data_IF_854374196736
#
_entry.id   IF_854374196736
#
_cell.length_a   1.000
_cell.length_b   1.000
_cell.length_c   1.000
_cell.angle_alpha   90.00
_cell.angle_beta   90.00
_cell.angle_gamma   90.00
#
_symmetry.space_group_name_H-M   'P 1'
#
loop_
_entity.id
_entity.type
_entity.pdbx_description
1 polymer ?
#
# COMPACT_ATOMS: atom_id res chain seq x y z
N UNK A 1 16.96 0.76 -11.31
CA UNK A 1 16.45 2.76 -11.67
C UNK A 1 16.89 2.78 -12.59
N UNK A 2 15.66 3.39 -13.55
CA UNK A 2 16.16 4.31 -14.87
C UNK A 2 16.59 6.08 -14.68
N UNK A 3 17.58 6.35 -15.90
CA UNK A 3 18.07 7.72 -16.32
C UNK A 3 17.30 8.33 -15.45
N UNK A 4 15.71 8.44 -15.91
CA UNK A 4 14.78 9.36 -15.43
C UNK A 4 14.39 9.35 -13.84
N UNK A 5 14.27 8.02 -13.30
CA UNK A 5 14.44 8.48 -11.84
C UNK A 5 15.75 8.87 -11.11
N UNK A 6 16.66 8.71 -11.43
CA UNK A 6 17.97 9.33 -11.24
C UNK A 6 17.76 10.62 -11.33
N UNK A 7 17.18 11.47 -12.60
CA UNK A 7 17.67 12.47 -12.38
C UNK A 7 16.48 12.73 -11.99
N UNK A 8 15.31 12.79 -11.43
CA UNK A 8 14.62 13.52 -11.10
C UNK A 8 14.25 13.51 -9.37
N UNK A 9 15.32 12.84 -8.98
CA UNK A 9 15.77 12.50 -7.45
C UNK A 9 17.26 13.49 -7.02
N UNK A 10 17.80 13.92 -8.40
CA UNK A 10 18.86 14.59 -8.32
C UNK A 10 20.45 13.77 -8.00
N UNK A 11 19.65 13.02 -8.11
CA UNK A 11 21.09 11.93 -8.04
C UNK A 11 22.40 11.91 -9.56
N UNK A 12 21.86 12.25 -10.30
CA UNK A 12 22.25 12.48 -11.76
C UNK A 12 22.00 13.99 -12.80
N UNK A 13 22.95 14.31 -13.72
CA UNK A 13 22.74 15.38 -14.49
C UNK A 13 22.17 15.29 -14.92
N UNK A 14 21.58 16.23 -16.23
CA UNK A 14 20.76 15.35 -17.69
C UNK A 14 21.75 14.64 -18.68
N UNK A 15 23.08 15.32 -18.81
CA UNK A 15 24.14 15.12 -19.09
C UNK A 15 24.29 13.75 -19.04
N UNK A 16 24.04 13.22 -18.36
CA UNK A 16 24.46 11.90 -18.14
C UNK A 16 23.64 10.40 -18.94
N UNK A 17 22.33 11.27 -19.86
CA UNK A 17 21.74 10.70 -20.07
C UNK A 17 22.48 10.21 -21.75
N UNK A 18 23.50 10.67 -22.39
CA UNK A 18 24.43 9.62 -23.20
C UNK A 18 25.32 8.70 -22.65
N UNK A 19 25.81 8.93 -21.39
CA UNK A 19 26.22 7.40 -20.60
C UNK A 19 25.24 6.18 -20.58
N UNK A 20 23.92 6.29 -20.21
CA UNK A 20 22.74 5.43 -20.45
C UNK A 20 22.40 5.05 -21.76
N UNK A 21 22.30 6.03 -22.78
CA UNK A 21 22.32 5.42 -24.12
C UNK A 21 23.62 4.55 -24.87
N UNK A 22 24.94 5.34 -24.29
CA UNK A 22 25.81 4.18 -24.26
C UNK A 22 25.95 2.54 -24.16
N UNK A 23 25.86 2.94 -22.93
CA UNK A 23 25.21 1.21 -21.61
C UNK A 23 23.94 0.25 -22.46
N UNK A 24 23.30 0.83 -22.88
CA UNK A 24 22.31 0.38 -23.23
C UNK A 24 22.89 -0.20 -25.35
N UNK A 25 23.52 0.48 -25.42
CA UNK A 25 23.97 0.09 -27.12
C UNK A 25 24.99 -1.07 -27.06
N UNK A 26 25.44 -1.17 -25.88
CA UNK A 26 26.65 -2.57 -25.29
C UNK A 26 26.24 -3.35 -24.79
N UNK A 27 24.36 -3.20 -24.40
CA UNK A 27 24.33 -3.95 -23.92
C UNK A 27 22.98 -5.03 -24.68
N UNK A 28 22.57 -6.43 -23.83
CA UNK A 28 21.41 -7.55 -24.04
C UNK A 28 20.42 -7.02 -23.78
N UNK A 29 20.13 -5.64 -23.61
CA UNK A 29 18.95 -5.70 -22.90
C UNK A 29 18.00 -5.33 -24.02
N UNK A 30 16.95 -6.12 -23.89
CA UNK A 30 15.76 -6.05 -24.71
C UNK A 30 14.45 -4.89 -25.10
N UNK A 31 14.32 -3.87 -23.53
CA UNK A 31 13.64 -3.06 -24.22
C UNK A 31 14.17 -1.84 -25.01
N UNK A 32 13.20 -0.98 -25.39
CA UNK A 32 13.32 0.05 -26.18
C UNK A 32 14.46 0.75 -25.44
N UNK A 33 14.83 2.11 -26.31
CA UNK A 33 15.65 2.45 -25.58
C UNK A 33 15.16 3.57 -24.68
N UNK A 34 13.89 3.98 -24.91
CA UNK A 34 12.95 5.33 -24.32
C UNK A 34 12.50 4.08 -22.72
N UNK A 35 11.87 3.32 -22.99
CA UNK A 35 12.05 2.45 -21.41
C UNK A 35 13.29 1.63 -20.99
N UNK A 36 14.20 1.75 -21.32
CA UNK A 36 15.29 1.71 -20.71
C UNK A 36 15.49 2.87 -19.95
N UNK A 37 15.83 4.12 -20.55
CA UNK A 37 15.79 5.31 -19.63
C UNK A 37 14.56 5.49 -19.09
N UNK A 38 13.31 4.77 -19.07
CA UNK A 38 12.51 5.43 -17.86
C UNK A 38 11.38 6.64 -18.79
N UNK A 39 11.64 6.58 -20.28
CA UNK A 39 10.64 7.60 -20.27
C UNK A 39 9.25 7.01 -20.81
N UNK A 40 8.31 7.70 -21.07
CA UNK A 40 6.78 7.45 -21.14
C UNK A 40 6.98 8.31 -22.83
N UNK A 41 5.43 7.59 -23.19
CA UNK A 41 5.40 7.58 -24.73
C UNK A 41 5.97 9.66 -25.27
N UNK A 42 4.71 10.42 -24.44
CA UNK A 42 5.29 11.38 -24.77
C UNK A 42 6.37 12.55 -24.24
N UNK A 43 7.10 11.62 -23.55
CA UNK A 43 8.51 12.31 -23.14
C UNK A 43 9.37 11.63 -24.83
N UNK A 44 9.20 10.28 -25.04
CA UNK A 44 10.13 10.40 -25.91
C UNK A 44 9.61 10.58 -27.24
N UNK A 45 8.44 10.90 -27.98
CA UNK A 45 7.96 11.84 -28.92
C UNK A 45 8.31 13.29 -29.11
N UNK A 46 8.36 13.71 -27.56
CA UNK A 46 9.19 15.24 -27.46
C UNK A 46 10.73 15.24 -27.76
N UNK A 47 11.22 13.71 -27.40
CA UNK A 47 12.85 13.87 -27.56
C UNK A 47 13.19 13.70 -28.72
N UNK A 48 11.96 12.62 -29.45
CA UNK A 48 12.40 12.22 -31.04
C UNK A 48 12.34 13.36 -32.04
N UNK A 49 11.34 14.38 -32.09
CA UNK A 49 10.29 15.14 -32.97
C UNK A 49 11.21 16.60 -32.60
N UNK A 50 11.76 17.05 -31.39
CA UNK A 50 12.18 18.28 -30.91
C UNK A 50 13.53 17.86 -30.59
N UNK A 51 13.84 18.10 -29.16
CA UNK A 51 15.75 17.86 -28.97
C UNK A 51 15.81 17.18 -27.67
N UNK A 52 17.04 16.89 -26.64
CA UNK A 52 17.48 16.86 -25.55
C UNK A 52 17.14 18.26 -24.53
N UNK A 53 17.03 18.92 -25.30
CA UNK A 53 16.74 20.59 -24.52
C UNK A 53 15.43 20.48 -24.06
N UNK A 54 15.00 20.08 -25.08
CA UNK A 54 13.08 19.82 -25.16
C UNK A 54 12.83 18.80 -23.92
N UNK A 55 13.28 17.63 -24.13
CA UNK A 55 12.93 16.44 -22.89
C UNK A 55 13.40 17.01 -21.41
N UNK A 56 14.42 17.71 -21.26
CA UNK A 56 15.24 18.04 -20.61
C UNK A 56 14.00 19.03 -19.96
N UNK A 57 13.80 20.06 -20.52
CA UNK A 57 12.24 21.40 -20.29
C UNK A 57 10.87 19.97 -19.68
N UNK A 58 10.62 19.51 -19.87
CA UNK A 58 9.73 18.54 -19.76
C UNK A 58 9.78 17.87 -18.70
N UNK A 59 11.45 17.19 -18.63
CA UNK A 59 11.53 16.33 -16.50
C UNK A 59 11.64 17.53 -15.73
N UNK A 60 12.10 18.93 -16.32
CA UNK A 60 12.33 19.47 -15.27
C UNK A 60 11.13 20.21 -14.61
N UNK A 61 10.33 19.78 -15.38
CA UNK A 61 8.58 20.49 -15.24
C UNK A 61 7.93 19.67 -14.09
N UNK A 62 8.74 18.44 -13.87
CA UNK A 62 7.93 17.58 -12.92
C UNK A 62 8.80 18.10 -11.35
N UNK A 63 7.80 17.26 -10.74
CA UNK A 63 8.04 17.66 -9.19
C UNK A 63 9.62 16.36 -9.12
N UNK A 64 10.31 17.11 -8.65
CA UNK A 64 11.94 16.25 -7.57
C UNK A 64 11.10 15.47 -7.07
N UNK A 65 11.66 13.75 -6.59
CA UNK A 65 11.71 13.12 -5.98
C UNK A 65 12.48 13.48 -4.81
N UNK A 66 12.41 13.62 -3.49
CA UNK A 66 13.11 13.18 -2.45
C UNK A 66 13.28 11.77 -2.20
N UNK A 67 14.78 11.17 -2.15
CA UNK A 67 15.29 10.07 -1.63
C UNK A 67 15.38 8.89 -2.79
N UNK A 68 14.62 7.80 -2.44
CA UNK A 68 14.88 6.97 -3.33
C UNK A 68 13.68 6.61 -4.12
N UNK A 69 13.68 6.68 -5.26
CA UNK A 69 12.41 6.45 -6.52
C UNK A 69 11.75 5.55 -6.46
N UNK A 70 10.91 5.42 -6.81
CA UNK A 70 9.61 4.09 -7.18
C UNK A 70 8.83 4.54 -8.17
N UNK A 71 8.60 3.98 -9.51
CA UNK A 71 8.08 4.11 -10.57
C UNK A 71 7.06 3.16 -10.59
N UNK A 72 5.71 3.92 -10.80
CA UNK A 72 4.80 2.88 -10.23
C UNK A 72 3.93 1.69 -12.08
N UNK A 73 5.03 1.11 -12.61
CA UNK A 73 5.11 0.29 -13.64
C UNK A 73 4.72 1.50 -14.73
N UNK A 74 3.55 1.17 -15.51
CA UNK A 74 3.47 2.14 -17.28
C UNK A 74 3.17 3.53 -16.56
N UNK A 75 2.36 3.61 -15.19
CA UNK A 75 1.68 4.86 -15.06
C UNK A 75 3.14 6.23 -14.96
N UNK A 76 2.87 7.05 -15.44
CA UNK A 76 3.33 8.69 -14.92
C UNK A 76 4.13 8.57 -13.46
N UNK A 77 3.87 8.08 -12.72
CA UNK A 77 3.49 8.26 -11.38
C UNK A 77 5.26 8.04 -10.74
N UNK A 78 6.10 8.85 -10.52
CA UNK A 78 7.22 8.73 -10.04
C UNK A 78 7.23 9.53 -8.17
N UNK A 79 7.35 8.75 -7.27
CA UNK A 79 7.55 8.85 -5.89
C UNK A 79 9.16 8.45 -5.42
N UNK A 80 8.79 9.21 -4.30
CA UNK A 80 9.68 8.44 -3.19
C UNK A 80 9.04 7.05 -2.60
N UNK A 81 10.06 5.96 -2.01
CA UNK A 81 9.63 4.87 -1.27
C UNK A 81 9.08 4.82 0.29
N UNK A 82 8.28 5.99 0.56
CA UNK A 82 7.70 6.53 1.65
C UNK A 82 5.73 6.83 1.32
N UNK A 83 5.26 6.13 0.69
CA UNK A 83 3.84 6.49 0.39
C UNK A 83 3.03 6.06 1.86
N UNK A 84 2.24 7.64 1.90
CA UNK A 84 1.09 7.72 3.18
C UNK A 84 -0.05 6.72 3.24
N UNK A 85 -0.20 5.36 4.13
CA UNK A 85 -1.28 4.62 4.35
C UNK A 85 -2.36 5.23 5.16
N UNK A 86 -3.10 5.88 4.48
CA UNK A 86 -4.21 6.31 5.74
C UNK A 86 -5.13 5.85 6.76
N UNK A 87 -5.19 4.64 6.48
CA UNK A 87 -5.87 3.73 7.68
C UNK A 87 -5.77 3.91 9.01
N UNK A 88 -4.78 4.16 9.52
CA UNK A 88 -5.15 4.73 10.74
C UNK A 88 -5.36 6.09 11.28
N UNK A 89 -5.30 6.95 10.09
CA UNK A 89 -5.72 8.59 10.85
C UNK A 89 -7.20 8.20 10.65
N UNK A 90 -8.02 7.53 11.13
CA UNK A 90 -9.43 6.56 10.90
C UNK A 90 -9.65 7.28 12.80
N UNK A 91 -8.82 7.30 12.95
CA UNK A 91 -8.39 7.11 14.80
C UNK A 91 -8.07 7.79 15.53
N UNK A 92 -7.79 9.17 15.06
CA UNK A 92 -7.32 10.67 15.16
C UNK A 92 -8.63 11.68 14.78
N UNK A 93 -7.91 12.51 15.60
CA UNK A 93 -8.54 14.03 15.36
C UNK A 93 -8.49 14.74 13.67
N UNK A 94 -9.42 15.26 12.86
CA UNK A 94 -8.87 16.17 12.28
C UNK A 94 -8.02 17.09 11.91
N UNK A 95 -7.88 17.49 13.46
CA UNK A 95 -6.08 18.13 13.56
C UNK A 95 -4.92 17.37 13.61
N UNK A 96 -4.96 16.27 14.03
CA UNK A 96 -3.69 15.77 14.73
C UNK A 96 -3.65 14.94 12.87
N UNK A 97 -4.56 14.64 12.48
CA UNK A 97 -4.32 13.80 10.84
C UNK A 97 -4.03 14.93 9.98
N UNK A 98 -4.49 16.52 9.96
CA UNK A 98 -3.26 17.39 9.49
C UNK A 98 -2.06 17.68 9.64
N UNK A 99 -1.77 17.37 11.14
CA UNK A 99 -0.19 17.62 11.16
C UNK A 99 0.25 16.69 10.99
N UNK A 100 -0.41 15.18 10.87
CA UNK A 100 0.44 14.42 10.17
C UNK A 100 0.88 14.29 8.57
N UNK A 101 -0.66 15.11 7.92
CA UNK A 101 -0.53 14.80 6.29
C UNK A 101 0.25 16.02 5.91
N UNK A 102 0.57 17.03 6.76
CA UNK A 102 1.12 18.35 6.13
C UNK A 102 2.56 17.91 6.36
N UNK A 103 3.02 17.25 7.80
CA UNK A 103 4.35 17.19 7.93
C UNK A 103 4.96 15.84 6.97
N UNK A 104 4.21 14.81 6.69
CA UNK A 104 4.23 14.02 5.71
C UNK A 104 4.66 14.38 4.17
N UNK A 105 3.77 15.75 3.63
CA UNK A 105 3.81 16.39 2.34
C UNK A 105 5.45 17.33 2.80
N UNK A 106 5.81 18.06 3.49
CA UNK A 106 6.42 18.71 3.76
C UNK A 106 8.02 18.52 3.86
N UNK A 107 8.00 16.96 3.99
CA UNK A 107 8.97 15.90 4.27
C UNK A 107 9.16 15.37 2.55
N UNK A 108 8.17 15.70 1.90
CA UNK A 108 8.50 15.22 0.38
C UNK A 108 7.91 14.12 -0.12
N UNK A 109 6.79 13.37 0.89
CA UNK A 109 6.11 12.18 0.59
C UNK A 109 5.19 12.90 -0.55
N UNK A 110 4.66 11.87 -1.39
CA UNK A 110 3.66 12.59 -2.29
C UNK A 110 2.44 11.47 -2.89
N UNK A 111 2.56 9.97 -2.21
CA UNK A 111 1.96 9.45 -2.40
C UNK A 111 0.56 8.88 -1.22
N UNK A 112 -0.62 9.53 -1.24
CA UNK A 112 -1.78 8.79 -0.37
C UNK A 112 -2.46 8.17 -0.48
N UNK A 113 -2.32 6.76 0.05
CA UNK A 113 -3.49 5.81 0.20
C UNK A 113 -4.54 5.94 0.70
N UNK A 114 -5.57 5.97 0.58
CA UNK A 114 -6.75 5.69 1.32
C UNK A 114 -8.13 4.91 0.85
N UNK A 115 -9.25 4.96 1.66
CA UNK A 115 -10.17 4.37 0.55
C UNK A 115 -12.02 4.72 1.54
N UNK A 116 -12.83 4.98 0.10
CA UNK A 116 -14.38 4.98 0.80
C UNK A 116 -14.04 4.18 1.90
N UNK A 117 -13.92 2.91 2.31
CA UNK A 117 -14.65 2.51 3.48
C UNK A 117 -13.63 3.02 4.75
N UNK A 118 -13.29 3.77 4.66
CA UNK A 118 -11.99 4.14 6.18
C UNK A 118 -12.58 5.54 6.65
N UNK A 119 -13.79 5.26 6.89
CA UNK A 119 -14.76 6.30 7.60
C UNK A 119 -14.65 7.67 7.31
N UNK A 120 -13.76 8.33 7.90
CA UNK A 120 -13.43 9.76 7.39
C UNK A 120 -12.17 10.01 7.16
N UNK A 121 -11.32 8.83 6.79
CA UNK A 121 -10.15 9.29 6.28
C UNK A 121 -9.86 10.26 5.07
N UNK A 122 -10.96 9.98 3.79
CA UNK A 122 -10.80 10.62 2.38
C UNK A 122 -11.12 12.69 2.85
N UNK A 123 -11.83 12.41 4.15
CA UNK A 123 -12.18 13.83 4.32
C UNK A 123 -10.73 14.32 5.10
N UNK A 124 -10.60 14.17 5.69
CA UNK A 124 -8.77 14.12 6.34
C UNK A 124 -7.70 14.63 5.49
N UNK A 125 -7.72 13.64 4.22
CA UNK A 125 -6.68 14.35 3.04
C UNK A 125 -7.20 15.15 2.61
N UNK A 126 -8.83 15.64 2.00
CA UNK A 126 -9.17 17.03 1.74
C UNK A 126 -9.07 17.80 2.34
N UNK A 127 -9.49 17.77 3.94
CA UNK A 127 -9.07 19.04 4.82
C UNK A 127 -7.38 19.09 5.08
N UNK A 128 -6.91 18.52 4.72
CA UNK A 128 -5.29 18.86 5.06
C UNK A 128 -4.36 19.10 3.61
N UNK A 129 -4.73 18.61 2.43
CA UNK A 129 -4.05 18.31 1.08
C UNK A 129 -4.07 18.93 0.35
N UNK A 130 -6.03 19.51 0.37
CA UNK A 130 -6.54 19.94 -1.22
C UNK A 130 -6.01 21.51 -1.86
N UNK A 131 -5.24 22.21 -1.01
CA UNK A 131 -4.00 23.14 -1.38
C UNK A 131 -3.30 22.79 -2.21
N UNK A 132 -2.77 21.70 -2.00
CA UNK A 132 -1.42 20.84 -2.64
C UNK A 132 -1.95 19.74 -3.72
N UNK A 133 -3.02 19.62 -3.86
CA UNK A 133 -3.62 18.24 -4.82
C UNK A 133 -2.47 18.48 -6.07
N UNK A 134 -2.44 19.34 -6.35
CA UNK A 134 -1.13 19.23 -8.08
C UNK A 134 -0.09 18.55 -7.74
N UNK A 135 0.30 18.31 -6.24
CA UNK A 135 1.48 18.12 -5.97
C UNK A 135 1.66 16.77 -5.37
N UNK A 136 0.71 15.98 -5.32
CA UNK A 136 0.57 14.91 -4.82
C UNK A 136 -0.56 13.72 -5.48
N UNK A 137 0.02 12.33 -5.26
CA UNK A 137 -0.51 11.84 -6.12
C UNK A 137 -2.00 10.69 -5.00
N UNK A 138 -3.03 10.62 -5.15
CA UNK A 138 -4.09 10.48 -4.10
C UNK A 138 -4.46 9.40 -4.90
N UNK A 139 -4.48 7.60 -4.09
CA UNK A 139 -4.99 6.44 -4.35
C UNK A 139 -6.31 6.70 -3.27
N UNK A 140 -7.73 6.02 -4.11
CA UNK A 140 -8.50 5.45 -3.29
C UNK A 140 -9.60 4.38 -4.25
N UNK A 141 -10.11 3.97 -2.92
CA UNK A 141 -10.64 3.01 -3.02
C UNK A 141 -12.01 2.97 -2.95
N UNK A 142 -12.95 1.42 -4.09
CA UNK A 142 -14.50 1.50 -4.23
C UNK A 142 -14.85 -0.20 -3.55
N UNK A 143 -15.56 -0.64 -3.00
CA UNK A 143 -16.40 -1.85 -2.56
C UNK A 143 -17.52 -1.71 -3.43
N UNK A 144 -17.71 -1.26 -3.76
CA UNK A 144 -19.41 -1.27 -4.55
C UNK A 144 -19.32 -2.78 -5.54
N UNK A 145 -20.29 -3.19 -5.60
CA UNK A 145 -20.59 -4.23 -6.09
C UNK A 145 -21.46 -4.46 -7.67
N UNK A 146 -22.06 -2.79 -8.00
CA UNK A 146 -22.67 -2.61 -9.24
C UNK A 146 -22.14 -1.23 -9.41
N UNK A 147 -22.56 -0.84 -10.61
CA UNK A 147 -22.12 0.36 -11.64
C UNK A 147 -22.75 1.62 -10.83
N UNK A 148 -23.91 1.21 -10.48
CA UNK A 148 -25.07 2.93 -9.76
C UNK A 148 -23.68 2.77 -8.05
N UNK A 149 -23.30 2.05 -7.31
CA UNK A 149 -22.86 2.41 -6.39
C UNK A 149 -21.67 2.59 -6.34
N UNK A 150 -20.64 2.03 -8.20
CA UNK A 150 -19.31 2.88 -7.81
C UNK A 150 -19.52 4.42 -8.23
N UNK A 151 -20.39 4.95 -8.63
CA UNK A 151 -20.38 6.16 -9.29
C UNK A 151 -20.86 7.03 -8.23
N UNK A 152 -21.32 6.17 -7.31
CA UNK A 152 -21.73 6.97 -6.11
C UNK A 152 -20.56 7.29 -4.74
N UNK A 153 -20.06 5.83 -4.96
CA UNK A 153 -18.44 5.66 -3.82
C UNK A 153 -17.64 6.66 -4.95
N UNK A 154 -17.47 7.12 -5.92
CA UNK A 154 -16.59 7.39 -7.02
C UNK A 154 -16.92 9.01 -6.61
N UNK A 155 -18.27 9.64 -6.68
CA UNK A 155 -18.53 11.25 -6.36
C UNK A 155 -18.26 11.70 -4.85
N UNK A 156 -18.51 10.45 -3.57
CA UNK A 156 -18.68 10.93 -2.74
C UNK A 156 -17.00 10.88 -2.20
N UNK A 157 -16.15 10.12 -2.99
CA UNK A 157 -14.90 10.06 -2.79
C UNK A 157 -14.30 11.49 -3.38
N UNK A 158 -14.18 12.03 -4.19
CA UNK A 158 -13.84 13.02 -4.93
C UNK A 158 -14.52 14.66 -4.12
N UNK A 159 -15.61 14.25 -3.66
CA UNK A 159 -16.32 15.29 -2.27
C UNK A 159 -15.39 15.35 -1.18
N UNK A 160 -15.39 14.13 -0.77
CA UNK A 160 -14.41 14.26 0.25
C UNK A 160 -13.06 14.69 0.23
N UNK A 161 -12.36 14.24 -0.48
CA UNK A 161 -10.81 14.69 -1.02
C UNK A 161 -10.89 15.92 -1.69
N UNK A 162 -11.94 16.50 -1.61
CA UNK A 162 -11.93 17.99 -2.68
C UNK A 162 -11.37 18.10 -3.44
N UNK A 163 -11.17 17.43 -4.73
CA UNK A 163 -10.65 17.36 -5.66
C UNK A 163 -12.15 16.88 -7.00
N UNK A 164 -11.14 17.54 -8.55
CA UNK A 164 -12.38 16.68 -9.47
C UNK A 164 -12.18 15.61 -10.12
N UNK A 165 -10.55 14.70 -9.36
CA UNK A 165 -9.86 13.56 -9.80
C UNK A 165 -9.00 12.88 -9.13
N UNK A 166 -8.83 11.78 -9.13
CA UNK A 166 -7.67 10.83 -8.37
C UNK A 166 -6.48 10.10 -8.77
N UNK A 167 -5.71 10.01 -8.91
CA UNK A 167 -5.29 9.14 -9.63
C UNK A 167 -5.13 8.25 -9.68
N UNK A 168 -5.46 7.41 -8.66
CA UNK A 168 -5.51 5.80 -8.65
C UNK A 168 -6.78 5.43 -7.93
N UNK A 169 -7.57 5.16 -8.94
CA UNK A 169 -8.88 4.71 -8.60
C UNK A 169 -9.27 2.64 -8.35
N UNK A 170 -9.22 2.47 -7.27
CA UNK A 170 -9.04 0.91 -7.23
C UNK A 170 -10.45 0.00 -6.66
N UNK A 171 -10.48 -1.25 -7.49
CA UNK A 171 -11.40 -1.88 -6.93
C UNK A 171 -10.81 -2.70 -5.33
N UNK A 172 -11.56 -2.52 -4.22
CA UNK A 172 -11.34 -2.55 -2.78
C UNK A 172 -11.94 -4.50 -2.48
N UNK A 173 -10.72 -5.16 -2.89
CA UNK A 173 -10.44 -6.90 -2.44
C UNK A 173 -11.95 -7.39 -3.24
N UNK A 174 -12.11 -7.25 -4.24
CA UNK A 174 -13.10 -7.74 -5.21
C UNK A 174 -13.20 -9.25 -4.92
N UNK A 175 -14.14 -9.97 -4.93
CA UNK A 175 -14.43 -11.58 -4.51
C UNK A 175 -13.90 -12.22 -5.86
N UNK A 176 -14.08 -11.27 -7.44
CA UNK A 176 -13.97 -11.81 -8.10
C UNK A 176 -13.18 -10.28 -9.20
N UNK A 177 -12.13 -10.75 -9.69
CA UNK A 177 -11.45 -10.15 -10.80
C UNK A 177 -12.16 -9.11 -11.83
N UNK A 178 -13.11 -7.33 -11.17
CA UNK A 178 -14.12 -7.31 -13.00
C UNK A 178 -13.00 -7.19 -13.61
N UNK A 179 -13.52 -7.36 -14.61
CA UNK A 179 -13.31 -7.57 -16.37
C UNK A 179 -14.82 -6.49 -17.44
N UNK A 180 -14.48 -6.39 -18.29
CA UNK A 180 -15.27 -5.65 -19.57
C UNK A 180 -16.03 -7.27 -19.61
N UNK A 181 -17.41 -6.79 -19.78
CA UNK A 181 -18.62 -7.90 -20.48
C UNK A 181 -18.73 -8.63 -19.19
N UNK A 182 -18.31 -8.62 -17.83
CA UNK A 182 -18.79 -9.79 -16.73
C UNK A 182 -20.31 -9.46 -16.24
N UNK A 183 -20.64 -8.98 -16.89
CA UNK A 183 -22.18 -8.37 -16.35
C UNK A 183 -22.35 -7.58 -15.17
N UNK A 184 -21.22 -7.53 -14.27
CA UNK A 184 -21.01 -6.55 -13.47
C UNK A 184 -21.93 -5.13 -13.83
N UNK A 185 -21.11 -4.33 -14.62
CA UNK A 185 -20.85 -3.54 -15.06
C UNK A 185 -19.98 -2.39 -14.18
N UNK A 186 -18.90 -2.90 -13.69
CA UNK A 186 -17.90 -2.11 -12.83
C UNK A 186 -16.85 -1.91 -13.69
N UNK A 187 -15.89 -2.42 -14.59
CA UNK A 187 -14.84 -2.17 -15.09
C UNK A 187 -15.87 -0.76 -16.20
N UNK A 188 -16.37 -1.45 -17.04
CA UNK A 188 -17.12 -0.07 -18.08
C UNK A 188 -17.45 0.99 -17.69
N UNK A 189 -18.19 1.49 -15.52
CA UNK A 189 -17.85 1.76 -15.35
C UNK A 189 -16.49 2.82 -14.35
N UNK A 190 -15.23 2.22 -14.96
CA UNK A 190 -13.89 2.42 -14.58
C UNK A 190 -13.54 3.33 -15.91
N UNK A 191 -13.84 2.67 -17.04
CA UNK A 191 -13.42 3.28 -18.16
C UNK A 191 -14.11 4.58 -18.05
N UNK A 192 -14.95 4.45 -18.45
CA UNK A 192 -16.15 5.72 -18.59
C UNK A 192 -15.50 6.47 -17.07
N UNK A 193 -15.31 6.51 -16.14
CA UNK A 193 -14.65 7.52 -15.26
C UNK A 193 -13.51 8.12 -15.51
N UNK A 194 -12.47 7.28 -16.16
CA UNK A 194 -11.38 7.10 -16.75
C UNK A 194 -11.32 8.36 -17.82
N UNK A 195 -12.63 7.69 -18.22
CA UNK A 195 -12.92 8.75 -20.14
C UNK A 195 -12.65 10.15 -19.51
N UNK A 196 -13.87 10.47 -18.83
CA UNK A 196 -14.50 11.73 -17.94
C UNK A 196 -13.54 12.57 -17.36
N UNK A 197 -12.16 12.15 -17.28
CA UNK A 197 -11.04 12.41 -16.62
C UNK A 197 -11.38 12.75 -14.92
N UNK A 198 -12.17 12.04 -14.18
CA UNK A 198 -12.19 11.65 -13.02
C UNK A 198 -11.80 11.23 -11.94
N UNK A 199 -10.52 9.72 -12.69
CA UNK A 199 -9.42 9.04 -12.61
C UNK A 199 -8.48 8.75 -13.71
N UNK A 200 -7.15 8.66 -13.11
CA UNK A 200 -6.11 8.93 -13.90
C UNK A 200 -5.84 7.07 -14.58
N UNK A 201 -5.77 6.08 -13.59
CA UNK A 201 -5.05 5.26 -13.60
C UNK A 201 -6.42 4.00 -13.17
N UNK A 202 -6.76 2.58 -13.25
CA UNK A 202 -7.33 1.63 -13.00
C UNK A 202 -6.50 1.05 -11.76
N UNK A 203 -6.40 0.51 -10.89
CA UNK A 203 -5.90 -0.24 -9.58
C UNK A 203 -6.79 -1.13 -9.45
N UNK A 204 -6.24 -2.11 -8.48
CA UNK A 204 -6.96 -3.53 -8.55
C UNK A 204 -6.40 -3.66 -6.56
N UNK A 205 -6.64 -3.47 -5.33
CA UNK A 205 -6.38 -4.33 -4.34
C UNK A 205 -6.65 -5.29 -3.94
N UNK A 206 -6.48 -6.13 -3.63
CA UNK A 206 -6.70 -7.71 -3.14
C UNK A 206 -5.21 -8.59 -1.99
N UNK A 207 -6.79 -9.31 -1.24
CA UNK A 207 -5.51 -10.70 -0.40
C UNK A 207 -5.54 -11.84 -0.39
N UNK A 208 -6.12 -12.10 -1.88
CA UNK A 208 -5.98 -13.30 -2.46
C UNK A 208 -4.87 -13.66 -3.61
N UNK A 209 -4.01 -14.68 -3.48
CA UNK A 209 -3.62 -14.70 -4.48
C UNK A 209 -4.02 -15.32 -5.77
N UNK A 210 -4.75 -15.26 -5.94
CA UNK A 210 -5.64 -15.87 -7.29
C UNK A 210 -5.96 -15.01 -8.10
N UNK A 211 -6.61 -13.44 -7.04
CA UNK A 211 -7.28 -12.73 -7.83
C UNK A 211 -5.96 -11.51 -8.29
N UNK A 212 -5.10 -11.84 -7.35
CA UNK A 212 -4.35 -10.52 -7.80
C UNK A 212 -3.55 -11.39 -9.15
N UNK A 213 -3.06 -12.21 -9.28
CA UNK A 213 -2.26 -13.17 -10.53
C UNK A 213 -3.46 -12.91 -11.44
N UNK A 214 -4.63 -13.20 -11.70
CA UNK A 214 -5.43 -12.83 -12.32
C UNK A 214 -5.70 -11.40 -12.99
N UNK A 215 -5.65 -10.67 -12.26
CA UNK A 215 -5.65 -8.84 -12.35
C UNK A 215 -4.27 -9.08 -13.51
N UNK A 216 -3.01 -9.38 -12.66
CA UNK A 216 -1.88 -9.17 -13.60
C UNK A 216 -2.25 -9.29 -14.83
N UNK A 217 -2.41 -11.02 -15.08
CA UNK A 217 -2.60 -11.93 -16.15
C UNK A 217 -3.48 -10.86 -17.62
N UNK A 218 -4.78 -10.09 -17.04
CA UNK A 218 -5.31 -9.70 -17.91
C UNK A 218 -4.91 -8.72 -18.48
N UNK A 219 -3.66 -7.51 -17.84
CA UNK A 219 -3.48 -6.67 -18.11
C UNK A 219 -4.57 -5.62 -18.07
N UNK A 220 -5.54 -5.58 -17.74
CA UNK A 220 -6.78 -4.50 -17.33
C UNK A 220 -6.28 -3.26 -16.48
N UNK A 221 -5.60 -3.81 -15.58
CA UNK A 221 -4.79 -2.49 -14.22
C UNK A 221 -3.44 -1.88 -14.47
N UNK A 222 -3.55 -0.78 -14.12
CA UNK A 222 -2.06 -0.35 -14.17
C UNK A 222 -1.37 -0.39 -12.86
N UNK A 223 -2.48 -0.61 -11.71
CA UNK A 223 -1.57 -0.79 -10.55
C UNK A 223 -2.72 -2.41 -9.70
N UNK A 224 -1.17 -2.75 -9.16
CA UNK A 224 -1.91 -3.84 -7.77
C UNK A 224 -1.40 -3.57 -7.01
N UNK A 225 -2.16 -3.47 -5.79
CA UNK A 225 -2.17 -3.22 -4.12
C UNK A 225 -2.29 -4.65 -3.32
N UNK A 226 -1.19 -4.95 -2.82
CA UNK A 226 -1.00 -6.34 -2.47
C UNK A 226 -0.66 -6.50 -1.09
N UNK A 227 -0.94 -7.34 0.34
CA UNK A 227 0.12 -7.12 1.76
C UNK A 227 1.90 -7.86 1.03
N UNK A 228 2.17 -7.19 1.63
CA UNK A 228 3.80 -7.44 1.22
C UNK A 228 4.84 -6.41 2.27
N UNK A 229 5.87 -7.44 3.09
CA UNK A 229 6.91 -7.66 3.54
C UNK A 229 7.57 -8.42 4.15
N UNK A 230 8.51 -8.51 4.64
CA UNK A 230 9.58 -9.57 5.22
C UNK A 230 9.40 -10.98 5.58
N UNK A 231 7.62 -11.11 6.01
CA UNK A 231 6.84 -12.36 6.03
C UNK A 231 6.31 -12.85 4.66
N UNK A 232 6.67 -12.37 3.73
CA UNK A 232 5.77 -12.78 2.43
C UNK A 232 6.69 -13.84 1.94
N UNK A 233 5.84 -14.96 1.14
CA UNK A 233 6.30 -16.30 0.67
C UNK A 233 6.68 -15.91 -0.25
N UNK A 234 7.40 -17.17 -0.89
CA UNK A 234 7.76 -17.03 -2.13
C UNK A 234 6.76 -16.57 -3.50
N UNK A 235 5.88 -17.40 -3.38
CA UNK A 235 4.60 -16.67 -4.39
C UNK A 235 4.31 -16.05 -4.19
N UNK A 236 4.51 -14.90 -3.57
CA UNK A 236 4.18 -13.37 -2.77
C UNK A 236 5.27 -12.90 -3.87
N UNK A 237 6.30 -13.05 -3.08
CA UNK A 237 7.61 -12.68 -3.99
C UNK A 237 7.31 -12.14 -5.64
N UNK A 238 6.93 -13.79 -6.14
CA UNK A 238 6.62 -14.03 -7.25
C UNK A 238 6.14 -12.78 -7.91
N UNK A 239 4.67 -12.54 -7.10
CA UNK A 239 3.63 -11.89 -7.77
C UNK A 239 4.25 -10.11 -7.93
N UNK A 240 5.32 -9.75 -6.83
CA UNK A 240 5.93 -8.46 -6.86
C UNK A 240 6.57 -8.39 -8.34
N UNK A 241 7.37 -9.26 -8.66
CA UNK A 241 8.20 -9.45 -9.99
C UNK A 241 7.58 -9.58 -10.95
N UNK A 242 6.34 -10.42 -11.13
CA UNK A 242 5.53 -10.55 -12.31
C UNK A 242 4.72 -9.23 -12.37
N UNK A 243 4.56 -7.94 -11.48
CA UNK A 243 4.02 -7.08 -11.86
C UNK A 243 5.13 -6.20 -12.11
N UNK A 244 6.15 -6.28 -12.11
CA UNK A 244 7.25 -5.70 -12.68
C UNK A 244 7.68 -5.80 -14.04
N UNK A 245 7.33 -7.90 -14.67
CA UNK A 245 7.69 -7.68 -16.03
C UNK A 245 6.34 -7.60 -16.95
N UNK A 246 5.27 -7.10 -16.07
CA UNK A 246 3.87 -6.93 -17.01
C UNK A 246 3.93 -5.38 -16.51
N UNK A 247 4.84 -4.86 -16.66
CA UNK A 247 4.79 -2.98 -16.46
C UNK A 247 3.85 -2.48 -15.47
N UNK A 248 3.39 -3.19 -14.39
CA UNK A 248 2.01 -3.24 -13.38
C UNK A 248 2.72 -2.43 -12.07
N UNK A 249 2.04 -1.21 -11.71
CA UNK A 249 2.96 -1.00 -10.27
C UNK A 249 2.33 -1.43 -9.13
N UNK A 250 3.45 -1.90 -8.08
CA UNK A 250 3.20 -2.83 -7.06
C UNK A 250 3.04 -1.72 -5.61
N UNK A 251 1.35 -1.70 -5.39
CA UNK A 251 1.62 -0.77 -4.13
C UNK A 251 1.69 -1.80 -2.80
N UNK A 252 2.72 -1.61 -2.01
CA UNK A 252 3.07 -2.51 -0.74
C UNK A 252 2.04 -2.04 0.81
N UNK A 253 0.70 -2.78 0.36
CA UNK A 253 0.06 -2.85 1.99
C UNK A 253 0.76 -3.24 3.14
N UNK A 254 0.23 -3.25 4.52
CA UNK A 254 0.76 -4.19 5.61
C UNK A 254 1.91 -4.66 5.89
N UNK A 255 3.08 -3.25 5.37
CA UNK A 255 4.49 -3.37 5.63
C UNK A 255 4.64 -3.77 7.21
N UNK A 256 3.66 -3.10 8.20
CA UNK A 256 4.16 -3.58 9.53
C UNK A 256 3.46 -4.79 10.20
N UNK A 257 2.54 -5.64 9.17
CA UNK A 257 1.89 -6.78 9.44
C UNK A 257 1.09 -6.45 10.44
N UNK A 258 0.34 -4.51 10.19
CA UNK A 258 -0.86 -4.66 11.37
C UNK A 258 -0.54 -4.45 13.05
N UNK A 259 0.89 -3.89 13.27
CA UNK A 259 1.75 -3.55 14.16
C UNK A 259 2.27 -4.84 15.11
N UNK A 260 2.84 -6.16 14.10
CA UNK A 260 3.83 -7.34 14.49
C UNK A 260 4.82 -6.92 14.47
N UNK A 261 5.57 -6.16 13.29
CA UNK A 261 6.45 -5.90 13.00
C UNK A 261 7.06 -4.50 13.09
N UNK A 262 7.68 -4.48 14.18
CA UNK A 262 8.17 -2.92 14.94
C UNK A 262 9.41 -2.70 14.71
N UNK A 263 10.45 -3.17 13.75
CA UNK A 263 11.73 -2.74 13.36
C UNK A 263 11.63 -1.92 12.14
N UNK A 264 11.41 -0.67 12.25
CA UNK A 264 11.19 -0.05 10.66
C UNK A 264 12.47 -0.31 9.75
N UNK A 265 13.55 -0.03 10.28
CA UNK A 265 14.82 0.19 9.46
C UNK A 265 14.53 -1.13 8.78
N UNK A 266 14.26 -2.47 9.22
CA UNK A 266 14.86 -3.91 8.87
C UNK A 266 13.46 -4.12 7.74
N UNK A 267 12.39 -3.14 8.00
CA UNK A 267 10.86 -3.56 7.22
C UNK A 267 11.47 -2.88 5.90
N UNK A 268 12.04 -1.51 6.31
CA UNK A 268 12.25 -0.32 4.74
C UNK A 268 13.39 -1.16 4.37
N UNK A 269 14.44 -1.00 4.98
CA UNK A 269 15.40 -2.04 4.43
C UNK A 269 15.58 -3.15 3.10
N UNK A 270 14.42 -4.04 3.52
CA UNK A 270 13.93 -5.70 3.36
C UNK A 270 13.33 -4.51 1.87
N UNK A 271 12.30 -4.01 2.04
CA UNK A 271 11.51 -2.90 0.78
C UNK A 271 11.93 -2.59 -0.24
N UNK A 272 13.33 -2.11 -0.01
CA UNK A 272 14.04 -1.14 -0.42
C UNK A 272 14.90 -2.29 -1.34
N UNK A 273 14.79 -3.37 -1.40
CA UNK A 273 15.33 -4.35 -2.53
C UNK A 273 14.60 -4.33 -3.45
N UNK A 274 13.23 -4.14 -3.49
CA UNK A 274 12.46 -4.38 -4.66
C UNK A 274 12.47 -2.70 -5.65
N UNK A 275 12.65 -2.70 -6.76
CA UNK A 275 12.63 -1.64 -7.53
C UNK A 275 11.51 -0.76 -7.57
N UNK A 276 10.74 -1.74 -7.81
CA UNK A 276 9.01 -1.69 -8.34
C UNK A 276 8.46 -1.15 -7.28
N UNK A 277 8.48 -1.76 -5.83
CA UNK A 277 7.72 -1.82 -5.00
C UNK A 277 7.56 -0.61 -3.90
N UNK A 278 6.47 -0.07 -4.24
CA UNK A 278 5.79 1.57 -3.21
C UNK A 278 5.29 0.49 -2.05
N UNK A 279 6.02 0.86 -1.11
CA UNK A 279 4.94 0.47 0.10
C UNK A 279 4.30 2.12 1.22
N UNK A 280 3.67 1.64 1.22
CA UNK A 280 2.28 2.75 2.04
C UNK A 280 2.23 2.54 3.68
N UNK A 281 2.91 3.28 4.40
CA UNK A 281 3.46 3.52 6.37
C UNK A 281 2.20 3.76 6.43
N UNK A 282 1.29 2.68 7.77
CA UNK A 282 0.33 3.08 8.39
C UNK A 282 0.37 3.77 9.52
N UNK A 283 0.63 4.86 9.76
CA UNK A 283 1.37 5.36 11.16
C UNK A 283 -0.05 6.06 11.71
N UNK A 284 -0.01 6.79 12.84
CA UNK A 284 -0.85 7.46 13.41
C UNK A 284 -0.31 8.92 14.80
N UNK A 285 0.99 8.21 14.70
CA UNK A 285 1.30 9.31 15.91
C UNK A 285 2.71 10.04 15.10
N UNK A 286 3.45 10.68 15.58
CA UNK A 286 4.51 11.98 14.78
C UNK A 286 5.55 11.20 15.09
N UNK A 287 5.88 10.80 15.92
CA UNK A 287 6.60 9.31 16.15
C UNK A 287 7.12 8.36 15.46
N UNK A 288 6.02 7.97 14.98
CA UNK A 288 5.90 6.89 13.79
C UNK A 288 6.37 7.25 12.79
N UNK A 289 5.63 8.51 12.41
CA UNK A 289 5.98 9.45 10.79
C UNK A 289 7.67 9.63 11.27
N UNK A 290 8.00 10.19 11.89
CA UNK A 290 9.46 10.84 11.50
C UNK A 290 10.02 9.51 11.50
N UNK A 291 10.05 8.62 11.94
CA UNK A 291 10.78 7.26 11.86
C UNK A 291 11.09 6.95 10.43
N UNK A 292 9.87 6.83 9.45
CA UNK A 292 10.12 6.54 8.18
C UNK A 292 10.33 7.42 7.19
N UNK A 293 10.31 8.96 8.08
CA UNK A 293 10.26 10.31 6.75
C UNK A 293 12.27 10.24 7.03
N UNK A 294 12.90 9.67 7.92
CA UNK A 294 14.28 10.07 8.25
C UNK A 294 14.73 9.53 7.36
N UNK A 295 14.06 7.96 6.56
CA UNK A 295 14.62 6.79 5.50
C UNK A 295 14.57 7.66 4.45
N UNK A 296 14.01 9.34 4.04
CA UNK A 296 13.70 9.51 2.80
C UNK A 296 15.64 10.24 2.22
N UNK A 297 16.12 10.85 3.12
CA UNK A 297 17.48 11.02 3.08
C UNK A 297 18.93 10.36 3.47
N UNK A 298 18.24 9.21 4.40
CA UNK A 298 18.73 8.06 4.52
C UNK A 298 18.74 6.58 4.89
N UNK A 299 18.15 6.09 3.80
CA UNK A 299 17.57 4.87 3.71
C UNK A 299 18.57 3.87 4.48
N UNK A 300 17.78 2.93 5.37
CA UNK A 300 19.12 1.95 5.93
C UNK A 300 19.22 0.94 5.28
N UNK A 301 20.85 0.48 5.11
CA UNK A 301 21.11 -0.69 4.21
C UNK A 301 20.52 -1.97 5.01
N UNK A 302 20.49 -3.33 4.15
CA UNK A 302 19.99 -4.38 4.67
C UNK A 302 21.74 -5.02 5.32
N UNK A 303 22.24 -4.23 6.54
CA UNK A 303 22.96 -4.99 7.43
C UNK A 303 23.23 -6.82 7.97
N UNK A 304 23.71 -7.09 8.46
CA UNK A 304 23.47 -8.33 9.24
C UNK A 304 22.93 -8.61 10.29
N UNK A 305 23.02 -7.14 10.81
CA UNK A 305 22.10 -7.33 12.39
C UNK A 305 20.67 -6.85 11.71
N UNK A 306 20.33 -6.05 10.91
CA UNK A 306 19.10 -6.80 10.42
C UNK A 306 18.49 -7.64 9.35
N UNK A 307 19.38 -8.26 9.01
CA UNK A 307 19.04 -9.27 8.62
C UNK A 307 18.72 -10.86 9.66
N UNK A 308 19.14 -10.72 11.01
CA UNK A 308 18.99 -11.29 12.44
C UNK A 308 17.77 -11.14 12.77
N UNK A 309 17.64 -9.81 12.93
CA UNK A 309 16.20 -9.71 13.23
C UNK A 309 14.55 -10.16 12.19
N UNK A 310 15.23 -9.87 11.03
CA UNK A 310 13.88 -10.66 9.80
C UNK A 310 14.06 -11.90 10.29
N UNK A 311 15.04 -12.80 10.47
CA UNK A 311 14.72 -13.96 10.79
C UNK A 311 14.39 -14.41 11.87
N UNK A 312 14.84 -13.76 12.83
CA UNK A 312 13.87 -14.27 14.01
C UNK A 312 12.32 -13.79 14.02
N UNK A 313 12.02 -12.35 13.34
CA UNK A 313 10.87 -12.37 12.93
C UNK A 313 10.42 -13.34 12.41
N UNK A 314 10.67 -14.27 11.32
CA UNK A 314 10.10 -14.81 10.37
C UNK A 314 9.91 -16.44 10.83
N UNK A 315 10.96 -16.30 12.37
CA UNK A 315 11.07 -17.72 13.08
C UNK A 315 9.90 -17.79 13.61
N UNK A 316 9.86 -16.44 14.65
CA UNK A 316 8.80 -16.27 15.77
C UNK A 316 7.32 -16.00 15.36
N UNK A 317 7.54 -15.58 13.96
CA UNK A 317 5.95 -15.53 13.14
C UNK A 317 6.00 -16.59 11.94
N UNK A 318 6.84 -17.75 12.07
CA UNK A 318 6.03 -18.89 11.58
C UNK A 318 4.67 -19.68 11.64
N UNK A 319 3.64 -19.53 10.37
CA UNK A 319 2.32 -20.25 11.01
C UNK A 319 1.75 -19.87 10.92
N UNK A 320 0.71 -20.62 10.56
CA UNK A 320 -1.01 -19.67 10.85
C UNK A 320 -1.48 -18.79 11.41
N UNK A 321 -1.25 -17.26 11.33
CA UNK A 321 -1.87 -16.34 12.16
C UNK A 321 -2.91 -15.49 11.62
N UNK A 322 -3.77 -14.38 12.16
CA UNK A 322 -4.82 -13.65 12.08
C UNK A 322 -4.06 -12.53 10.99
N UNK A 323 -3.93 -11.67 10.03
CA UNK A 323 -3.09 -10.58 9.40
C UNK A 323 -4.03 -9.30 10.05
N UNK A 324 -4.78 -9.25 10.85
CA UNK A 324 -5.68 -8.21 10.70
C UNK A 324 -6.27 -7.12 9.58
N UNK A 325 -6.92 -8.06 8.87
CA UNK A 325 -7.45 -7.37 8.09
C UNK A 325 -8.95 -6.71 8.20
N UNK A 326 -9.65 -7.63 8.78
CA UNK A 326 -11.02 -6.57 9.01
C UNK A 326 -12.40 -7.25 8.05
N UNK A 327 -11.75 -8.05 7.12
CA UNK A 327 -12.43 -8.41 6.49
C UNK A 327 -13.86 -9.63 6.90
N UNK A 328 -13.88 -10.11 8.13
CA UNK A 328 -15.08 -11.20 9.08
C UNK A 328 -15.72 -9.93 10.08
N UNK A 329 -15.26 -9.10 9.77
CA UNK A 329 -16.27 -8.17 10.41
C UNK A 329 -17.20 -7.55 10.29
N UNK A 330 -18.38 -6.87 10.67
CA UNK A 330 -18.92 -7.14 11.80
C UNK A 330 -19.13 -8.67 12.17
N UNK A 331 -18.67 -8.79 13.50
CA UNK A 331 -18.99 -9.97 14.13
C UNK A 331 -20.34 -10.08 14.14
N UNK A 332 -21.51 -11.12 14.60
CA UNK A 332 -22.68 -10.87 14.90
C UNK A 332 -22.56 -11.07 16.42
N UNK A 333 -21.53 -11.81 17.04
CA UNK A 333 -21.75 -11.36 18.61
C UNK A 333 -21.21 -10.37 19.13
N UNK A 334 -20.68 -9.36 17.85
CA UNK A 334 -19.66 -8.36 18.57
C UNK A 334 -17.79 -8.63 18.99
N UNK A 335 -17.66 -9.61 19.07
CA UNK A 335 -16.31 -9.87 18.67
C UNK A 335 -15.17 -9.19 17.79
N UNK A 336 -14.50 -8.32 18.82
CA UNK A 336 -13.34 -7.84 17.72
C UNK A 336 -12.34 -8.75 17.21
N UNK A 337 -12.67 -9.55 16.14
CA UNK A 337 -12.11 -10.71 15.69
C UNK A 337 -10.48 -10.61 15.17
N UNK A 338 -10.61 -9.52 14.24
CA UNK A 338 -8.87 -8.94 13.98
C UNK A 338 -8.15 -8.79 14.87
N UNK A 339 -8.56 -7.90 16.06
CA UNK A 339 -7.39 -8.10 17.08
C UNK A 339 -7.64 -9.53 17.79
N UNK A 340 -8.52 -10.09 18.44
CA UNK A 340 -8.92 -10.98 19.32
C UNK A 340 -8.30 -12.48 19.00
N UNK A 341 -8.13 -12.77 17.50
CA UNK A 341 -7.69 -14.07 16.96
C UNK A 341 -5.95 -13.73 16.46
N UNK A 342 -5.20 -12.60 17.51
CA UNK A 342 -3.97 -12.69 17.53
C UNK A 342 -3.33 -11.99 18.44
N UNK A 343 -4.19 -11.95 19.41
CA UNK A 343 -3.80 -11.65 20.52
C UNK A 343 -2.78 -12.19 21.32
N UNK A 344 -2.26 -13.07 21.16
CA UNK A 344 -1.05 -13.72 22.09
C UNK A 344 -0.15 -13.30 21.49
N UNK A 345 -0.11 -12.83 19.99
CA UNK A 345 0.86 -12.02 19.63
C UNK A 345 0.95 -10.70 19.70
N UNK A 346 0.20 -9.95 19.88
CA UNK A 346 0.42 -8.90 20.26
C UNK A 346 0.86 -8.38 21.25
N UNK A 347 0.06 -9.47 22.61
CA UNK A 347 0.43 -9.11 23.71
C UNK A 347 2.59 -9.59 23.81
N UNK A 348 3.01 -10.07 23.33
CA UNK A 348 4.27 -10.66 22.93
C UNK A 348 4.98 -9.80 22.03
N UNK A 349 4.28 -8.64 21.78
CA UNK A 349 5.35 -7.87 20.08
C UNK A 349 5.16 -6.26 20.21
N UNK A 350 3.58 -6.24 21.16
CA UNK A 350 3.51 -4.52 21.28
C UNK A 350 2.88 -4.42 22.74
N UNK A 351 2.96 -3.41 23.02
CA UNK A 351 2.91 -2.43 24.69
C UNK A 351 1.93 -3.10 25.04
N UNK A 352 1.54 -4.28 26.09
CA UNK A 352 0.80 -5.00 26.15
C UNK A 352 -0.44 -4.93 27.07
N UNK A 353 0.17 -3.41 28.32
CA UNK A 353 -0.72 -2.90 28.58
C UNK A 353 -2.20 -2.35 28.73
N UNK A 354 -2.70 -1.81 27.33
CA UNK A 354 -3.75 -1.66 26.90
C UNK A 354 -4.41 -2.61 26.41
N UNK A 355 -4.02 -4.20 26.28
CA UNK A 355 -4.81 -5.11 25.95
C UNK A 355 -4.98 -6.12 27.10
N UNK A 356 -3.97 -5.84 28.15
CA UNK A 356 -4.67 -6.44 29.76
C UNK A 356 -5.31 -5.31 30.55
N UNK A 357 -6.00 -4.30 30.22
CA UNK A 357 -6.53 -3.00 30.85
C UNK A 357 -7.86 -3.90 31.28
N UNK A 358 -8.66 -3.01 32.10
CA UNK A 358 -10.15 -3.49 32.26
C UNK A 358 -10.98 -3.73 30.77
N UNK A 359 -10.52 -2.61 29.90
CA UNK A 359 -11.40 -2.69 28.48
C UNK A 359 -10.87 -3.51 27.52
N UNK A 360 -9.69 -3.94 27.86
CA UNK A 360 -9.10 -5.07 26.93
C UNK A 360 -9.32 -6.43 27.48
N UNK A 361 -9.74 -6.78 28.09
CA UNK A 361 -10.28 -7.67 28.77
C UNK A 361 -11.59 -7.94 29.01
N UNK A 362 -12.51 -7.14 28.50
CA UNK A 362 -13.55 -7.01 28.52
C UNK A 362 -14.11 -7.30 26.52
N UNK A 363 -13.31 -6.84 25.92
CA UNK A 363 -12.80 -7.38 24.74
C UNK A 363 -12.66 -8.84 24.58
N UNK A 364 -11.66 -9.33 24.62
CA UNK A 364 -11.20 -11.07 24.92
C UNK A 364 -12.56 -11.26 25.41
N UNK A 365 -13.27 -11.10 26.89
CA UNK A 365 -13.78 -12.16 26.86
C UNK A 365 -15.06 -12.35 26.23
N UNK A 366 -15.37 -11.25 25.40
CA UNK A 366 -16.55 -11.19 24.18
C UNK A 366 -16.27 -12.68 23.37
N UNK A 367 -15.44 -13.44 23.54
CA UNK A 367 -15.13 -14.54 22.73
C UNK A 367 -16.01 -15.49 23.20
N UNK A 368 -16.52 -15.72 24.54
CA UNK A 368 -17.29 -16.65 24.70
C UNK A 368 -18.74 -16.08 24.76
N UNK A 369 -19.09 -15.20 23.83
CA UNK A 369 -20.39 -14.95 23.00
C UNK A 369 -20.65 -15.76 21.75
N UNK A 370 -19.23 -16.29 21.20
CA UNK A 370 -19.26 -16.77 19.69
C UNK A 370 -20.14 -17.69 19.65
N UNK A 371 -20.48 -17.09 18.78
CA UNK A 371 -22.41 -18.19 18.17
C UNK A 371 -21.54 -19.16 16.98
N UNK A 372 -20.69 -19.76 17.04
CA UNK A 372 -19.83 -20.53 16.25
C UNK A 372 -20.73 -20.53 14.69
N UNK A 373 -21.30 -19.30 14.28
CA UNK A 373 -21.73 -19.35 12.78
C UNK A 373 -20.92 -19.50 11.52
N UNK A 374 -19.46 -19.94 11.96
CA UNK A 374 -18.09 -19.52 10.85
C UNK A 374 -18.04 -18.51 10.04
N UNK A 375 -18.89 -17.57 9.91
CA UNK A 375 -18.74 -16.39 9.24
C UNK A 375 -17.27 -15.73 8.87
N UNK A 376 -16.96 -16.02 10.11
CA UNK A 376 -15.16 -15.22 10.69
C UNK A 376 -14.60 -16.13 9.54
N UNK A 377 -14.96 -17.63 9.14
CA UNK A 377 -13.57 -18.51 8.16
C UNK A 377 -14.39 -18.07 7.07
N UNK A 378 -15.15 -18.18 6.38
CA UNK A 378 -15.91 -17.95 5.25
C UNK A 378 -15.17 -16.81 4.52
N UNK A 379 -15.28 -15.36 5.50
CA UNK A 379 -14.92 -14.37 4.89
C UNK A 379 -13.42 -14.13 4.79
N UNK A 380 -12.71 -15.39 5.30
CA UNK A 380 -11.20 -15.24 5.45
C UNK A 380 -10.67 -15.19 4.28
N UNK A 381 -9.72 -14.36 3.62
CA UNK A 381 -9.02 -14.33 2.77
C UNK A 381 -7.86 -14.98 2.72
N UNK A 382 -7.47 -15.14 3.55
CA UNK A 382 -6.53 -16.68 4.27
C UNK A 382 -6.69 -17.93 4.26
N UNK A 383 -8.23 -18.21 4.39
CA UNK A 383 -8.15 -19.39 4.63
C UNK A 383 -7.80 -19.95 5.95
N UNK A 384 -7.78 -18.81 6.48
CA UNK A 384 -7.71 -19.14 8.19
C UNK A 384 -8.93 -20.09 9.09
N UNK A 385 -8.69 -20.66 9.75
CA UNK A 385 -9.88 -21.35 10.76
C UNK A 385 -9.70 -20.26 11.68
N UNK A 386 -10.20 -19.61 11.54
CA UNK A 386 -10.68 -18.08 12.63
C UNK A 386 -11.63 -18.51 14.23
N UNK A 387 -12.28 -19.41 14.12
CA UNK A 387 -12.91 -19.44 15.48
C UNK A 387 -11.44 -20.20 16.15
N UNK A 388 -11.27 -21.37 15.39
CA UNK A 388 -9.90 -21.99 16.29
C UNK A 388 -8.76 -20.98 16.67
N UNK A 389 -8.20 -20.01 15.96
CA UNK A 389 -7.83 -18.65 16.43
C UNK A 389 -7.99 -18.08 17.84
N UNK A 390 -9.57 -18.03 17.69
CA UNK A 390 -10.18 -17.10 18.95
C UNK A 390 -9.95 -18.08 19.93
N UNK A 391 -9.98 -19.49 19.75
CA UNK A 391 -9.64 -19.99 20.82
C UNK A 391 -8.79 -19.92 21.52
N UNK A 392 -7.86 -20.47 21.26
CA UNK A 392 -6.06 -20.68 21.15
C UNK A 392 -6.01 -19.44 21.20
N UNK A 393 -5.92 -18.48 21.52
CA UNK A 393 -5.64 -16.73 21.57
C UNK A 393 -6.28 -16.66 22.80
N UNK A 394 -7.68 -16.93 23.06
CA UNK A 394 -8.38 -16.31 24.41
C UNK A 394 -7.62 -17.51 25.86
N UNK A 395 -7.73 -18.61 25.03
CA UNK A 395 -6.63 -19.38 26.25
C UNK A 395 -5.67 -19.06 26.67
N UNK A 396 -4.91 -18.63 25.49
CA UNK A 396 -3.47 -18.35 26.03
C UNK A 396 -3.42 -16.67 26.61
N UNK A 397 -4.59 -15.94 26.47
CA UNK A 397 -4.67 -14.55 27.35
C UNK A 397 -5.21 -14.98 28.57
N UNK A 398 -5.96 -16.00 29.08
CA UNK A 398 -6.38 -16.23 30.21
C UNK A 398 -5.08 -16.77 30.97
N UNK A 399 -4.38 -17.56 30.65
CA UNK A 399 -3.03 -17.65 31.17
C UNK A 399 -2.15 -16.69 31.43
N UNK A 400 -1.64 -15.86 30.46
CA UNK A 400 -1.33 -14.58 30.84
C UNK A 400 -1.75 -13.25 31.86
N UNK A 401 -2.79 -13.59 32.46
CA UNK A 401 -4.11 -13.26 33.11
C UNK A 401 -3.42 -13.72 34.61
N UNK A 402 -3.33 -15.33 34.71
CA UNK A 402 -3.26 -16.15 35.78
C UNK A 402 -1.53 -15.71 35.87
N UNK A 403 -1.04 -15.09 35.20
CA UNK A 403 0.59 -14.65 35.68
C UNK A 403 1.32 -15.46 34.66
N UNK A 404 1.00 -16.22 33.53
CA UNK A 404 1.96 -16.55 32.29
C UNK A 404 2.47 -15.38 31.97
N UNK A 405 4.40 -15.36 31.78
CA UNK A 405 5.21 -14.46 31.10
C UNK A 405 5.22 -14.32 29.87
N UNK A 406 5.21 -13.37 29.84
CA UNK A 406 4.92 -12.74 27.95
C UNK A 406 6.30 -13.07 27.32
#
# INVERSE_FOLDING_TARGET
>A
MTFKELYLSGQVPFEEIDRYISRWNRSDDERTLAKYLGLNADEEDVWIDDSDEALKEMLDARERVAGTPVTLGKTDIIVNKNGFGALPIQRISFDDAKVLLRKAYDAGVRFFDTARFYTDSEEKIGYALSDVREHIYIATKTAATTAEGFWKDLETSLHNLKTDYVDIYQFHNPAVCPKPGDGSGLYEAMLEAKEQGKIRFIGITNHRMSIAEEAIESGLYDTLQFPFNYLSTEREIALAKACAEHEMGFIAMKGLSGGLLINSAAIYAYMAQFENVLPIWGVQKESELDEFLSYIGNPPELTDELKAVIEKDQKELAGEFCRGCGYCMPCPAGIEINNCARMSLLLRRSPSARYLSPEGQAKMKKIEDCLHCGHCKSMCPYGLDTPKLLEENYKDYKEVLAGKRL
#
